data_IF_949796259522
#
_entry.id   IF_949796259522
#
_cell.length_a   1.000
_cell.length_b   1.000
_cell.length_c   1.000
_cell.angle_alpha   90.00
_cell.angle_beta   90.00
_cell.angle_gamma   90.00
#
_symmetry.space_group_name_H-M   'P 1'
#
loop_
_entity.id
_entity.type
_entity.pdbx_description
1 polymer ?
#
# COMPACT_ATOMS: atom_id res chain seq x y z
N UNK A 1 11.01 1.30 20.49
CA UNK A 1 9.94 1.50 20.31
C UNK A 1 8.84 0.48 19.79
N UNK A 2 8.01 -0.25 20.43
CA UNK A 2 7.20 -1.12 21.00
C UNK A 2 6.19 -0.82 20.52
N UNK A 3 5.58 -1.91 19.05
CA UNK A 3 4.45 -1.50 18.26
C UNK A 3 3.42 -1.98 18.75
N UNK A 4 2.08 -1.41 18.90
CA UNK A 4 1.02 -1.20 20.03
C UNK A 4 0.16 -2.73 19.68
N UNK A 5 -0.68 -2.62 20.37
CA UNK A 5 -1.54 -3.83 20.22
C UNK A 5 -2.74 -3.64 18.88
N UNK A 6 -2.70 -2.28 18.44
CA UNK A 6 -3.88 -1.83 17.16
C UNK A 6 -2.73 -2.02 16.34
N UNK A 7 -1.41 -1.87 15.73
CA UNK A 7 -0.22 -1.88 14.82
C UNK A 7 -0.73 -3.41 14.17
N UNK A 8 -0.47 -4.54 15.15
CA UNK A 8 -0.33 -5.81 15.11
C UNK A 8 -1.58 -6.34 14.68
N UNK A 9 -2.95 -5.55 14.89
CA UNK A 9 -4.23 -5.97 14.54
C UNK A 9 -4.37 -5.58 12.74
N UNK A 10 -3.88 -4.40 12.59
CA UNK A 10 -3.60 -3.97 11.45
C UNK A 10 -3.07 -4.74 10.61
N UNK A 11 -1.85 -5.07 10.73
CA UNK A 11 -1.05 -6.22 9.89
C UNK A 11 -1.43 -7.33 9.29
N UNK A 12 -2.04 -8.04 10.64
CA UNK A 12 -3.37 -9.19 10.87
C UNK A 12 -4.10 -9.11 9.59
N UNK A 13 -5.03 -8.74 9.90
CA UNK A 13 -5.90 -7.68 8.64
C UNK A 13 -5.67 -7.60 7.50
N UNK A 14 -4.64 -6.92 6.79
CA UNK A 14 -3.76 -7.10 5.73
C UNK A 14 -3.66 -8.31 5.04
N UNK A 15 -2.70 -8.96 6.05
CA UNK A 15 -2.07 -10.59 5.38
C UNK A 15 -3.59 -11.18 4.99
N UNK A 16 -5.13 -11.11 5.58
CA UNK A 16 -5.77 -11.59 5.39
C UNK A 16 -6.37 -11.01 4.61
N UNK A 17 -6.63 -9.75 3.63
CA UNK A 17 -7.33 -9.36 3.01
C UNK A 17 -7.53 -10.09 1.35
N UNK A 18 -8.04 -10.32 0.69
CA UNK A 18 -8.48 -11.32 -0.33
C UNK A 18 -8.90 -10.71 -1.65
N UNK A 19 -9.47 -9.13 -1.25
CA UNK A 19 -10.00 -8.49 -2.41
C UNK A 19 -10.02 -7.00 -2.30
N UNK A 20 -10.30 -5.94 -3.01
CA UNK A 20 -10.34 -4.44 -2.85
C UNK A 20 -11.09 -3.88 -1.79
N UNK A 21 -12.51 -4.45 -1.81
CA UNK A 21 -13.42 -3.87 -1.26
C UNK A 21 -12.83 -4.34 0.49
N UNK A 22 -12.12 -5.25 0.83
CA UNK A 22 -11.59 -5.56 2.30
C UNK A 22 -10.21 -4.38 2.56
N UNK A 23 -9.63 -4.37 1.61
CA UNK A 23 -8.71 -3.20 1.68
C UNK A 23 -8.73 -1.79 1.88
N UNK A 24 -9.97 -1.52 1.20
CA UNK A 24 -10.95 -0.26 1.45
C UNK A 24 -11.34 -0.09 3.08
N UNK A 25 -12.01 -0.79 3.24
CA UNK A 25 -12.42 -1.08 5.00
C UNK A 25 -11.16 -0.81 5.84
N UNK A 26 -10.10 -1.95 5.39
CA UNK A 26 -8.93 -2.14 6.39
C UNK A 26 -8.02 -0.22 6.09
N UNK A 27 -8.26 0.33 5.21
CA UNK A 27 -7.46 1.97 5.45
C UNK A 27 -8.79 2.62 6.04
N UNK A 28 -9.96 2.28 5.94
CA UNK A 28 -10.84 3.44 6.97
C UNK A 28 -10.63 3.22 8.16
N UNK A 29 -10.23 1.50 8.57
CA UNK A 29 -10.30 1.76 9.90
C UNK A 29 -8.85 2.35 10.13
N UNK A 30 -7.67 2.13 10.02
CA UNK A 30 -6.62 2.58 10.03
C UNK A 30 -6.01 4.39 9.89
N UNK A 31 -7.36 5.23 9.49
CA UNK A 31 -7.73 6.22 9.20
C UNK A 31 -8.66 6.63 10.54
N UNK A 32 -9.65 5.88 11.02
CA UNK A 32 -10.03 6.22 12.19
C UNK A 32 -9.31 6.02 12.97
N UNK A 33 -8.49 5.25 13.65
CA UNK A 33 -7.25 5.09 14.27
C UNK A 33 -5.93 6.02 14.68
N UNK A 34 -6.00 6.65 13.38
CA UNK A 34 -4.34 7.73 13.68
C UNK A 34 -2.92 7.26 12.87
N UNK A 35 -3.25 5.83 12.54
CA UNK A 35 -2.60 5.27 11.93
C UNK A 35 -2.21 5.53 10.37
N UNK A 36 -2.91 6.25 9.59
CA UNK A 36 -2.59 6.79 8.48
C UNK A 36 -1.23 6.95 8.06
N UNK A 37 -0.71 7.66 8.42
CA UNK A 37 0.94 8.11 8.51
C UNK A 37 2.17 7.28 9.17
N UNK A 38 1.31 6.23 9.41
CA UNK A 38 2.48 5.70 10.59
C UNK A 38 3.22 4.76 9.02
N UNK A 39 4.81 4.78 8.75
CA UNK A 39 5.30 4.32 7.80
C UNK A 39 5.05 2.68 7.65
N UNK A 40 4.83 2.18 8.75
CA UNK A 40 5.03 0.36 8.56
C UNK A 40 3.61 0.28 7.97
N UNK A 41 2.44 0.72 8.75
CA UNK A 41 0.99 0.64 8.20
C UNK A 41 0.83 1.13 7.30
N UNK A 42 1.22 1.84 6.75
CA UNK A 42 1.02 2.23 5.19
C UNK A 42 1.74 1.70 4.31
N UNK A 43 2.95 1.12 4.51
CA UNK A 43 3.67 0.52 3.57
C UNK A 43 3.36 -0.98 3.22
N UNK A 44 2.56 -1.79 4.92
CA UNK A 44 1.77 -2.59 4.19
C UNK A 44 0.78 -2.85 3.82
N UNK A 45 -0.42 -1.85 4.12
CA UNK A 45 -1.42 -1.48 3.16
C UNK A 45 -1.45 -1.24 1.78
N UNK A 46 -0.33 -0.20 1.43
CA UNK A 46 0.44 -0.36 -0.52
C UNK A 46 0.51 -1.46 -0.46
N UNK A 47 1.92 -2.18 -0.03
CA UNK A 47 2.13 -3.65 -0.14
C UNK A 47 1.29 -4.79 -0.40
N UNK A 48 0.32 -4.80 0.04
CA UNK A 48 -0.67 -6.22 0.50
C UNK A 48 -2.03 -5.91 -0.98
N UNK A 49 -1.95 -4.17 -1.04
CA UNK A 49 -3.08 -3.75 -2.13
C UNK A 49 -2.29 -3.68 -3.43
N UNK A 50 -1.01 -4.10 -3.40
CA UNK A 50 -0.65 -4.33 -5.06
C UNK A 50 -0.21 -6.10 -5.17
N UNK A 51 -0.88 -6.85 -4.03
CA UNK A 51 -0.77 -8.05 -3.97
C UNK A 51 -1.96 -9.14 -3.91
N UNK A 52 -2.88 -8.92 -3.67
CA UNK A 52 -3.75 -8.92 -3.63
C UNK A 52 -4.90 -9.28 -4.87
N UNK A 53 -4.78 -8.29 -5.46
CA UNK A 53 -5.61 -8.74 -6.58
C UNK A 53 -5.52 -7.34 -7.74
N UNK A 54 -5.13 -7.68 -9.13
CA UNK A 54 -5.25 -6.96 -10.09
C UNK A 54 -5.69 -5.89 -10.04
N UNK A 55 -7.46 -6.29 -9.94
CA UNK A 55 -7.84 -4.75 -9.58
C UNK A 55 -7.62 -4.00 -8.70
N UNK A 56 -6.81 -4.05 -7.32
CA UNK A 56 -6.33 -3.27 -6.69
C UNK A 56 -5.00 -2.77 -6.99
N UNK A 57 -3.96 -2.91 -7.68
CA UNK A 57 -2.93 -2.48 -8.47
C UNK A 57 -3.00 -0.85 -8.73
N UNK A 58 -4.35 0.02 -9.47
CA UNK A 58 -4.45 1.23 -9.74
C UNK A 58 -5.16 1.59 -8.03
N UNK A 59 -5.45 0.98 -7.28
CA UNK A 59 -5.66 1.76 -5.81
C UNK A 59 -4.56 1.85 -4.68
N UNK A 60 -3.33 0.76 -4.96
CA UNK A 60 -2.49 0.64 -4.44
C UNK A 60 -1.66 1.91 -5.20
N UNK A 61 -1.47 2.20 -5.85
CA UNK A 61 -0.72 3.79 -7.04
C UNK A 61 -1.87 5.05 -6.08
N UNK A 62 -3.14 4.61 -6.02
CA UNK A 62 -3.60 6.07 -5.60
C UNK A 62 -2.81 6.09 -3.98
N UNK A 63 -3.12 4.86 -3.46
CA UNK A 63 -2.39 5.05 -1.81
C UNK A 63 -0.95 5.60 -1.87
N UNK A 64 -0.22 4.91 -2.87
CA UNK A 64 1.11 6.07 -2.66
C UNK A 64 1.69 6.90 -2.54
N UNK A 65 1.02 7.88 -3.76
CA UNK A 65 0.54 8.98 -4.49
C UNK A 65 -0.03 10.17 -3.37
N UNK A 66 -0.75 9.07 -2.37
CA UNK A 66 -1.37 9.89 -0.93
C UNK A 66 -0.93 9.82 0.04
N UNK A 67 0.32 9.22 0.18
CA UNK A 67 1.58 9.01 1.12
C UNK A 67 1.69 9.98 1.43
N UNK A 68 1.97 10.28 3.34
CA UNK A 68 2.57 11.81 3.63
C UNK A 68 3.85 11.54 3.46
N UNK A 69 4.49 10.39 3.62
CA UNK A 69 6.25 9.94 3.62
C UNK A 69 6.30 8.43 2.71
N UNK A 70 6.22 8.62 1.56
CA UNK A 70 6.68 7.77 0.88
C UNK A 70 7.81 6.70 1.23
N UNK A 71 8.06 5.58 1.05
CA UNK A 71 9.67 5.53 1.21
C UNK A 71 10.27 4.75 -0.11
N UNK A 72 11.03 4.13 -0.24
CA UNK A 72 11.65 3.31 -1.08
C UNK A 72 11.51 2.41 -1.37
N UNK A 73 10.71 1.45 -0.43
CA UNK A 73 10.55 0.32 0.09
C UNK A 73 9.08 0.32 -0.40
N UNK A 74 8.07 1.11 -0.80
CA UNK A 74 6.65 1.50 -1.23
C UNK A 74 6.96 1.57 -2.37
N UNK A 75 7.42 2.08 -3.02
CA UNK A 75 7.90 1.90 -4.68
C UNK A 75 8.59 1.02 -5.15
N UNK A 76 9.86 0.66 -5.02
CA UNK A 76 9.98 -0.58 -4.95
C UNK A 76 8.87 -1.12 -5.21
N UNK A 77 8.27 -1.86 -3.93
CA UNK A 77 7.01 -2.98 -4.25
C UNK A 77 5.78 -2.39 -5.04
N UNK A 78 5.48 -1.41 -5.43
CA UNK A 78 4.50 -0.97 -6.57
C UNK A 78 4.86 -1.21 -8.33
N UNK A 79 6.76 -0.90 -7.94
CA UNK A 79 7.61 -1.14 -9.43
C UNK A 79 7.15 -2.55 -10.19
N UNK A 80 7.73 -2.86 -8.94
CA UNK A 80 8.10 -4.72 -9.34
C UNK A 80 6.48 -4.90 -9.74
N UNK A 81 5.26 -4.79 -9.12
CA UNK A 81 4.09 -5.21 -9.47
C UNK A 81 3.70 -4.48 -10.46
N UNK A 82 3.81 -3.47 -10.67
CA UNK A 82 3.28 -2.98 -12.10
C UNK A 82 4.22 -3.13 -13.34
N UNK A 83 5.61 -3.61 -13.66
CA UNK A 83 6.07 -4.19 -14.59
C UNK A 83 5.64 -5.51 -14.53
N UNK A 84 5.03 -6.33 -13.94
CA UNK A 84 4.49 -7.75 -13.81
C UNK A 84 3.03 -7.66 -14.08
N UNK A 85 2.20 -6.55 -14.39
CA UNK A 85 0.81 -6.41 -14.91
C UNK A 85 0.78 -6.34 -16.46
N UNK A 86 -0.55 -6.15 -16.90
CA UNK A 86 -0.81 -5.79 -18.04
C UNK A 86 -0.61 -4.58 -18.61
N UNK A 87 -0.16 -3.33 -17.78
CA UNK A 87 0.80 -2.15 -17.81
C UNK A 87 1.92 -2.04 -17.63
N UNK A 88 2.97 -2.75 -18.04
CA UNK A 88 4.28 -2.48 -16.95
C UNK A 88 4.90 -1.21 -17.28
N UNK A 89 4.70 0.13 -18.30
CA UNK A 89 4.52 1.45 -18.81
C UNK A 89 4.13 2.18 -17.32
N UNK A 90 3.29 1.87 -16.52
CA UNK A 90 3.05 2.44 -15.29
C UNK A 90 4.07 2.66 -14.37
N UNK A 91 4.95 0.96 -14.16
CA UNK A 91 6.44 1.31 -13.34
C UNK A 91 7.18 2.25 -13.62
N UNK A 92 7.54 2.57 -15.47
CA UNK A 92 8.71 3.63 -15.41
C UNK A 92 7.91 5.15 -15.23
N UNK A 93 6.65 4.70 -14.71
CA UNK A 93 6.09 6.39 -14.68
C UNK A 93 5.95 6.46 -12.88
N UNK A 94 5.78 5.26 -12.58
CA UNK A 94 6.15 5.30 -11.08
C UNK A 94 7.83 5.57 -10.31
N UNK A 95 8.61 5.13 -11.28
CA UNK A 95 9.75 5.09 -10.98
C UNK A 95 10.17 6.69 -11.05
N UNK A 96 9.84 7.04 -12.03
CA UNK A 96 10.01 8.74 -12.35
C UNK A 96 9.50 9.85 -11.77
N UNK A 97 8.21 9.31 -10.65
CA UNK A 97 7.85 10.09 -9.61
C UNK A 97 8.73 9.79 -8.43
N UNK A 98 9.21 8.68 -8.08
CA UNK A 98 10.25 8.83 -6.92
C UNK A 98 11.79 9.48 -7.34
N UNK A 99 11.80 9.85 -8.43
CA UNK A 99 12.96 10.66 -8.58
C UNK A 99 12.88 12.07 -8.53
N UNK A 100 11.82 12.61 -8.63
CA UNK A 100 10.93 13.83 -8.74
C UNK A 100 11.14 14.57 -6.87
#
# INVERSE_FOLDING_TARGET
NQMSGSDRLCISLLQNCKNLRQIKQIQAYICKIGFETDPIISGNLILNCAVSTPDSLDYARRLLFHARYPDSFMYNALIRRLSESDAPQNSLCTFNEMRQ
#
